data_IF_712482723898
#
_entry.id   IF_712482723898
#
_cell.length_a   1.000
_cell.length_b   1.000
_cell.length_c   1.000
_cell.angle_alpha   90.00
_cell.angle_beta   90.00
_cell.angle_gamma   90.00
#
_symmetry.space_group_name_H-M   'P 1'
#
loop_
_entity.id
_entity.type
_entity.pdbx_description
1 polymer ?
#
# COMPACT_ATOMS: atom_id res chain seq x y z
N UNK A 1 0.94 -34.24 -4.36
CA UNK A 1 0.44 -33.49 -4.98
C UNK A 1 -0.07 -32.54 -3.81
N UNK A 2 0.85 -31.16 -3.84
CA UNK A 2 0.49 -30.47 -2.90
C UNK A 2 -0.84 -29.26 -3.52
N UNK A 3 -2.22 -29.65 -2.62
CA UNK A 3 -2.85 -29.02 -3.09
C UNK A 3 -2.98 -27.16 -3.22
N UNK A 4 -3.64 -26.64 -4.43
CA UNK A 4 -3.41 -25.53 -4.45
C UNK A 4 -4.05 -24.68 -3.40
N UNK A 5 -3.20 -23.37 -3.05
CA UNK A 5 -3.36 -22.19 -2.10
C UNK A 5 -4.32 -22.10 -2.51
N UNK A 6 -5.67 -21.50 -0.83
CA UNK A 6 -6.85 -20.98 -1.52
C UNK A 6 -6.19 -19.82 -2.00
N UNK A 7 -7.08 -18.66 -2.73
CA UNK A 7 -7.29 -17.89 -3.08
C UNK A 7 -7.55 -16.71 -1.57
N UNK A 8 -6.74 -15.64 -1.08
CA UNK A 8 -7.09 -14.93 -0.05
C UNK A 8 -7.75 -13.68 -0.39
N UNK A 9 -8.10 -13.23 -1.25
CA UNK A 9 -9.00 -12.63 -1.62
C UNK A 9 -9.83 -13.14 -3.36
N UNK A 10 -10.76 -12.22 -3.94
CA UNK A 10 -11.12 -11.53 -5.13
C UNK A 10 -10.24 -10.71 -5.42
N UNK A 11 -9.76 -11.05 -6.72
CA UNK A 11 -8.78 -9.57 -7.83
C UNK A 11 -9.67 -8.35 -8.06
N UNK A 12 -11.53 -8.40 -7.82
CA UNK A 12 -11.93 -7.12 -7.97
C UNK A 12 -11.77 -6.33 -6.13
N UNK A 13 -12.04 -7.08 -5.62
CA UNK A 13 -11.80 -6.63 -4.25
C UNK A 13 -9.95 -6.14 -3.82
N UNK A 14 -9.32 -6.47 -4.14
CA UNK A 14 -7.97 -6.06 -4.35
C UNK A 14 -7.92 -4.66 -5.15
N UNK A 15 -7.90 -4.77 -6.23
CA UNK A 15 -8.20 -3.59 -6.88
C UNK A 15 -8.99 -2.54 -6.59
N UNK A 16 -10.26 -3.11 -5.69
CA UNK A 16 -11.17 -1.81 -5.37
C UNK A 16 -10.06 -1.66 -3.79
N UNK A 17 -9.74 -2.16 -2.92
CA UNK A 17 -8.69 -1.54 -1.97
C UNK A 17 -7.93 -1.02 -2.62
N UNK A 18 -6.78 -1.28 -3.12
CA UNK A 18 -5.61 -0.98 -3.88
C UNK A 18 -6.42 0.53 -4.63
N UNK A 19 -7.23 0.92 -4.77
CA UNK A 19 -7.88 1.96 -5.73
C UNK A 19 -8.16 3.62 -4.54
N UNK A 20 -8.97 2.36 -3.07
CA UNK A 20 -8.94 3.68 -1.86
C UNK A 20 -7.95 3.70 -1.16
N UNK A 21 -6.72 3.02 -1.55
CA UNK A 21 -5.30 3.29 -0.33
C UNK A 21 -4.72 4.92 -1.49
N UNK A 22 -5.05 4.65 -2.76
CA UNK A 22 -4.37 5.85 -3.43
C UNK A 22 -4.69 6.72 -3.24
N UNK A 23 -6.39 6.98 -3.49
CA UNK A 23 -7.31 8.04 -3.10
C UNK A 23 -6.83 8.95 -1.45
N UNK A 24 -6.58 7.81 -0.67
CA UNK A 24 -6.06 8.30 0.44
C UNK A 24 -5.13 8.74 0.69
N UNK A 25 -4.25 8.15 -0.07
CA UNK A 25 -2.41 8.61 -0.24
C UNK A 25 -2.30 9.87 -0.94
N UNK A 26 -3.32 10.26 -1.78
CA UNK A 26 -3.49 11.40 -2.90
C UNK A 26 -3.84 12.43 -1.51
N UNK A 27 -4.91 11.66 -1.19
CA UNK A 27 -5.39 12.96 -0.03
C UNK A 27 -4.74 13.46 1.01
N UNK A 28 -3.38 12.66 1.33
CA UNK A 28 -2.08 12.82 2.42
C UNK A 28 -1.65 13.62 2.13
N UNK A 29 -0.87 13.68 0.42
CA UNK A 29 0.23 14.35 -0.22
C UNK A 29 -0.87 15.51 -0.09
N UNK A 30 -2.15 15.94 -0.75
CA UNK A 30 -2.89 17.39 -0.95
C UNK A 30 -2.76 17.84 0.78
N UNK A 31 -2.69 17.26 2.03
CA UNK A 31 -3.17 17.55 2.75
C UNK A 31 -2.73 16.96 4.36
N UNK A 32 -1.23 17.17 4.33
CA UNK A 32 -0.83 16.08 5.40
C UNK A 32 -1.41 15.90 6.68
N UNK A 33 -1.70 15.02 7.34
CA UNK A 33 -2.39 14.77 8.51
C UNK A 33 -1.46 13.53 8.76
N UNK A 34 -0.75 13.64 10.19
CA UNK A 34 -0.28 12.27 10.75
C UNK A 34 -0.77 11.03 11.14
N UNK A 35 -1.64 11.46 11.90
CA UNK A 35 -2.97 10.19 11.99
C UNK A 35 -3.67 9.36 10.85
N UNK A 36 -4.08 10.21 10.09
CA UNK A 36 -4.59 9.62 8.71
C UNK A 36 -3.31 9.05 7.73
N UNK A 37 -2.21 9.53 8.21
CA UNK A 37 -0.62 9.13 6.97
C UNK A 37 -0.45 7.88 7.59
N UNK A 38 -0.50 7.66 9.11
CA UNK A 38 -0.05 6.25 10.06
C UNK A 38 -1.05 5.36 9.85
N UNK A 39 -2.37 5.60 9.77
CA UNK A 39 -3.57 4.15 9.67
C UNK A 39 -3.16 4.44 8.34
N UNK A 40 -3.45 5.30 6.85
CA UNK A 40 -2.85 4.48 5.51
C UNK A 40 -1.70 3.56 5.36
N UNK A 41 -0.86 4.09 6.15
CA UNK A 41 0.63 3.29 6.04
C UNK A 41 -0.02 1.84 6.78
N UNK A 42 -0.35 1.50 8.00
CA UNK A 42 -0.67 0.33 8.58
C UNK A 42 -2.31 -0.44 7.44
N UNK A 43 -2.78 0.16 7.05
CA UNK A 43 -3.99 -0.45 6.17
C UNK A 43 -3.35 -1.30 4.97
N UNK A 44 -1.96 -0.28 4.31
CA UNK A 44 -1.39 -0.85 2.73
C UNK A 44 -0.75 -2.24 3.60
N UNK A 45 -0.10 -2.38 4.74
CA UNK A 45 0.95 -3.02 4.70
C UNK A 45 0.48 -4.62 5.21
N UNK A 46 -0.97 -4.47 5.64
CA UNK A 46 -1.89 -5.74 5.94
C UNK A 46 -2.28 -5.85 4.40
N UNK A 47 -2.77 -4.71 3.57
CA UNK A 47 -3.35 -5.37 2.24
C UNK A 47 -2.31 -6.31 1.75
N UNK A 48 -1.14 -5.64 1.82
CA UNK A 48 0.10 -5.92 0.94
C UNK A 48 0.63 -7.80 2.01
N UNK A 49 0.42 -7.52 3.17
CA UNK A 49 0.75 -8.68 3.95
C UNK A 49 -0.18 -9.84 3.74
N UNK A 50 -1.24 -9.60 3.07
CA UNK A 50 -2.48 -10.68 2.93
C UNK A 50 -2.37 -11.30 1.62
N UNK A 51 -1.75 -10.78 0.61
CA UNK A 51 -1.54 -11.03 -0.73
C UNK A 51 -0.01 -12.26 -0.91
N UNK A 52 0.73 -11.32 -0.09
CA UNK A 52 2.17 -11.66 -0.34
C UNK A 52 2.93 -12.35 0.65
N UNK A 53 2.57 -12.58 1.65
CA UNK A 53 2.76 -12.66 3.13
C UNK A 53 3.79 -11.41 3.63
N UNK A 54 4.13 -12.15 4.86
CA UNK A 54 4.76 -10.99 5.76
C UNK A 54 5.79 -10.41 4.74
N UNK A 55 5.87 -9.33 4.47
CA UNK A 55 7.41 -8.77 3.71
C UNK A 55 8.61 -8.73 4.67
N UNK A 56 9.59 -8.91 4.25
CA UNK A 56 10.58 -8.97 5.10
C UNK A 56 11.08 -7.15 5.80
N UNK A 57 12.05 -6.96 6.64
CA UNK A 57 12.43 -5.92 6.76
C UNK A 57 13.21 -4.80 5.82
N UNK A 58 13.18 -5.26 4.45
CA UNK A 58 13.12 -4.60 3.35
C UNK A 58 12.46 -3.78 2.49
N UNK A 59 11.14 -3.76 3.16
CA UNK A 59 9.60 -3.20 2.62
C UNK A 59 9.71 -1.74 3.66
N UNK A 60 10.42 -1.37 4.61
CA UNK A 60 10.15 -0.80 5.86
C UNK A 60 11.84 0.24 4.83
N UNK A 61 13.19 -0.51 4.33
CA UNK A 61 13.95 0.01 3.70
C UNK A 61 13.36 0.83 2.50
N UNK A 62 12.28 0.76 1.90
CA UNK A 62 12.03 1.02 0.71
C UNK A 62 10.58 2.47 1.05
N UNK A 63 10.11 2.56 2.69
CA UNK A 63 9.81 3.63 3.28
C UNK A 63 10.60 4.87 3.44
N UNK A 64 11.89 4.28 3.70
CA UNK A 64 12.82 5.31 3.91
C UNK A 64 13.60 5.68 2.27
N UNK A 65 12.65 5.69 1.31
CA UNK A 65 12.69 6.25 -0.34
C UNK A 65 12.09 7.46 0.20
N UNK A 66 13.10 8.86 0.04
CA UNK A 66 12.36 9.93 0.28
C UNK A 66 13.68 10.64 2.26
N UNK A 67 14.17 9.71 2.47
CA UNK A 67 15.55 9.93 3.66
C UNK A 67 16.85 11.06 3.29
N UNK A 68 16.51 11.91 2.44
CA UNK A 68 17.04 13.16 2.17
C UNK A 68 16.34 14.29 3.45
N UNK A 69 15.63 14.28 3.77
CA UNK A 69 14.91 14.66 5.11
C UNK A 69 14.85 14.22 6.26
N UNK A 70 16.17 15.23 6.82
CA UNK A 70 17.07 15.25 7.64
C UNK A 70 17.34 13.75 8.53
N UNK A 71 18.71 13.98 9.70
CA UNK A 71 19.51 12.74 10.09
C UNK A 71 18.77 12.10 10.35
N UNK A 72 19.19 10.75 11.34
CA UNK A 72 18.07 9.91 12.10
C UNK A 72 18.57 10.68 13.15
N UNK A 73 17.23 10.76 14.33
CA UNK A 73 17.51 11.62 15.29
C UNK A 73 16.92 12.59 15.85
N UNK A 74 16.78 13.69 14.59
CA UNK A 74 16.85 15.07 14.34
C UNK A 74 15.45 15.17 14.89
N UNK A 75 14.90 16.23 15.42
CA UNK A 75 13.45 16.47 15.81
C UNK A 75 12.77 17.04 14.28
N UNK A 76 12.00 16.34 13.94
CA UNK A 76 11.52 17.18 12.72
C UNK A 76 10.72 18.62 12.89
N UNK A 77 10.79 19.66 12.74
CA UNK A 77 9.51 20.78 13.10
C UNK A 77 8.59 20.14 12.57
N UNK A 78 7.09 20.77 12.45
CA UNK A 78 5.80 20.87 12.05
C UNK A 78 6.33 20.53 10.08
N UNK A 79 7.23 21.89 9.63
CA UNK A 79 7.09 21.48 8.17
C UNK A 79 8.18 20.45 7.30
N UNK A 80 8.80 19.94 8.86
CA UNK A 80 9.70 18.27 8.30
C UNK A 80 8.92 17.56 8.49
N UNK A 81 7.96 17.48 9.09
CA UNK A 81 6.94 16.52 9.13
C UNK A 81 5.72 16.29 7.98
N UNK A 82 5.45 17.23 7.71
CA UNK A 82 4.91 17.61 6.76
C UNK A 82 5.12 17.09 4.74
N UNK A 83 6.45 17.49 5.12
CA UNK A 83 7.86 17.11 3.90
C UNK A 83 8.32 15.47 4.16
N UNK A 84 7.95 15.39 5.10
CA UNK A 84 8.33 13.67 5.36
C UNK A 84 7.50 13.10 5.13
N UNK A 85 5.87 13.19 5.65
CA UNK A 85 4.32 12.47 5.13
C UNK A 85 4.43 12.45 3.39
N UNK A 86 4.48 13.57 3.08
CA UNK A 86 4.38 13.69 1.38
C UNK A 86 5.24 12.69 0.74
N UNK A 87 7.00 12.73 0.97
CA UNK A 87 7.54 11.81 0.20
C UNK A 87 7.25 10.33 0.27
N UNK A 88 7.27 10.01 1.67
CA UNK A 88 6.99 8.73 1.77
C UNK A 88 5.66 8.36 1.35
N UNK A 89 5.01 9.22 1.49
CA UNK A 89 3.21 8.62 0.85
C UNK A 89 3.39 9.03 -1.01
N UNK A 90 3.86 9.65 -1.19
CA UNK A 90 4.88 9.66 -3.18
C UNK A 90 5.41 8.26 -3.43
N UNK A 91 6.13 8.09 -2.83
CA UNK A 91 6.50 6.81 -2.99
C UNK A 91 5.97 5.90 -2.72
N UNK A 92 5.13 5.29 -2.19
CA UNK A 92 4.30 4.35 -1.68
C UNK A 92 3.11 4.75 -2.98
N UNK A 93 2.47 5.47 -2.61
CA UNK A 93 1.28 5.41 -3.95
C UNK A 93 2.12 5.19 -5.40
N UNK A 94 3.53 5.28 -5.80
CA UNK A 94 3.77 5.02 -6.88
C UNK A 94 3.83 3.39 -7.00
N UNK A 95 4.31 2.67 -5.87
CA UNK A 95 4.28 1.18 -5.75
C UNK A 95 2.61 0.70 -6.25
N UNK A 96 1.69 1.04 -5.20
CA UNK A 96 0.01 0.96 -5.16
C UNK A 96 -0.18 1.65 -7.03
N UNK A 97 0.24 2.30 -7.73
CA UNK A 97 -0.46 2.34 -8.73
C UNK A 97 0.25 1.40 -10.16
N UNK A 98 1.43 1.19 -9.79
CA UNK A 98 2.34 0.00 -10.68
C UNK A 98 1.82 -1.61 -9.87
N UNK A 99 1.96 -1.57 -8.76
CA UNK A 99 0.94 -3.12 -8.74
C UNK A 99 -0.59 -3.29 -9.24
N UNK A 100 -1.34 -2.13 -8.92
CA UNK A 100 -2.42 -2.34 -9.55
C UNK A 100 -2.56 -2.25 -10.51
N UNK A 101 -2.03 -1.76 -11.94
CA UNK A 101 -1.44 -2.07 -13.08
C UNK A 101 -1.44 -3.55 -13.46
N UNK A 102 -0.30 -3.80 -12.66
CA UNK A 102 0.29 -4.95 -12.71
C UNK A 102 -0.70 -6.40 -12.07
N UNK A 103 -1.48 -6.44 -11.76
CA UNK A 103 -2.34 -6.85 -10.92
C UNK A 103 -3.69 -6.97 -11.83
N UNK A 104 -3.92 -5.94 -12.78
CA UNK A 104 -5.33 -5.26 -13.35
C UNK A 104 -4.85 -6.18 -14.61
N UNK A 105 -3.45 -6.16 -14.95
CA UNK A 105 -2.81 -6.76 -16.65
C UNK A 105 -2.82 -8.43 -16.66
N UNK A 106 -2.16 -8.79 -15.33
CA UNK A 106 -1.35 -9.92 -15.12
C UNK A 106 -2.09 -11.04 -14.12
N UNK A 107 -3.07 -10.60 -13.87
CA UNK A 107 -3.70 -11.38 -12.38
C UNK A 107 -2.84 -11.61 -11.51
N UNK A 108 -2.88 -12.21 -10.68
CA UNK A 108 -2.37 -12.89 -9.60
C UNK A 108 -2.77 -14.12 -9.06
N UNK A 109 -1.83 -14.98 -8.74
CA UNK A 109 -1.96 -16.63 -8.93
C UNK A 109 -2.85 -16.80 -7.27
N UNK A 110 -2.38 -15.84 -6.15
CA UNK A 110 -3.31 -16.20 -4.95
C UNK A 110 -4.66 -15.24 -4.82
N UNK A 111 -4.81 -14.48 -6.00
CA UNK A 111 -6.10 -13.66 -6.10
C UNK A 111 -7.11 -14.68 -7.34
N UNK A 112 -8.47 -14.47 -6.61
CA UNK A 112 -9.46 -15.25 -7.45
C UNK A 112 -9.81 -14.47 -8.48
N UNK A 113 -10.46 -14.89 -9.76
CA UNK A 113 -11.06 -14.00 -11.05
C UNK A 113 -12.91 -14.15 -10.42
N UNK A 114 -13.06 -14.55 -9.61
CA UNK A 114 -14.33 -15.16 -8.50
C UNK A 114 -15.16 -13.45 -8.64
N UNK A 115 -15.61 -13.11 -9.07
CA UNK A 115 -16.88 -11.65 -9.04
C UNK A 115 -17.65 -12.91 -8.22
N UNK A 116 -17.89 -12.63 -7.01
CA UNK A 116 -19.35 -12.97 -6.24
C UNK A 116 -20.22 -12.90 -7.37
N UNK A 117 -20.60 -14.18 -7.96
CA UNK A 117 -21.95 -14.60 -8.26
C UNK A 117 -23.06 -14.82 -7.38
N UNK A 118 -23.42 -13.81 -6.95
CA UNK A 118 -24.46 -13.61 -5.82
C UNK A 118 -25.44 -14.02 -6.93
N UNK A 119 -25.71 -15.96 -6.86
CA UNK A 119 -26.95 -16.39 -7.07
C UNK A 119 -27.95 -16.15 -6.14
N UNK A 120 -28.69 -15.37 -5.72
CA UNK A 120 -29.91 -15.39 -5.46
C UNK A 120 -30.69 -14.74 -5.40
#
# INVERSE_FOLDING_TARGET
MTAPRAAVMSRAAFLAATDALIATGDAIVAQPDWDRFRAWLLESDALLERVWGRMDRYHLAWLNVGRDSAPPGSSLDDAGTRRFMAEVASGKLAVLRTMRIAVERQGWSLLSDDDDEEVR
#
